data_IF_219860783175
#
_entry.id   IF_219860783175
#
_cell.length_a   1.000
_cell.length_b   1.000
_cell.length_c   1.000
_cell.angle_alpha   90.00
_cell.angle_beta   90.00
_cell.angle_gamma   90.00
#
_symmetry.space_group_name_H-M   'P 1'
#
loop_
_entity.id
_entity.type
_entity.pdbx_description
1 polymer ?
#
# COMPACT_ATOMS: atom_id res chain seq x y z
N UNK A 1 -50.85 -8.14 33.82
CA UNK A 1 -51.59 -7.68 32.75
C UNK A 1 -50.93 -6.26 31.91
N UNK A 2 -50.83 -5.18 33.41
CA UNK A 2 -50.59 -4.38 32.76
C UNK A 2 -48.63 -4.32 32.64
N UNK A 3 -47.80 -5.04 33.82
CA UNK A 3 -46.29 -5.22 33.44
C UNK A 3 -46.11 -5.77 32.68
N UNK A 4 -46.53 -6.73 31.87
CA UNK A 4 -46.26 -7.41 30.35
C UNK A 4 -46.53 -6.79 29.16
N UNK A 5 -47.52 -6.04 29.30
CA UNK A 5 -48.11 -4.79 28.48
C UNK A 5 -46.54 -3.46 28.07
N UNK A 6 -46.23 -3.19 29.58
CA UNK A 6 -45.40 -2.10 29.60
C UNK A 6 -43.72 -2.65 29.46
N UNK A 7 -43.48 -4.17 29.29
CA UNK A 7 -42.80 -4.84 28.92
C UNK A 7 -42.28 -4.99 27.24
N UNK A 8 -43.70 -5.58 26.57
CA UNK A 8 -43.57 -5.26 25.03
C UNK A 8 -43.63 -3.98 24.50
N UNK A 9 -43.72 -2.80 25.44
CA UNK A 9 -44.00 -1.82 25.20
C UNK A 9 -42.38 -1.29 25.13
N UNK A 10 -41.49 -1.36 26.11
CA UNK A 10 -40.21 -1.25 25.96
C UNK A 10 -39.73 -2.18 25.08
N UNK A 11 -39.49 -2.82 25.03
CA UNK A 11 -39.50 -4.01 23.86
C UNK A 11 -39.33 -3.46 22.43
N UNK A 12 -40.73 -2.68 22.32
CA UNK A 12 -41.14 -2.23 20.58
C UNK A 12 -40.21 -0.57 20.18
N UNK A 13 -39.91 -0.12 21.75
CA UNK A 13 -39.57 1.06 21.53
C UNK A 13 -37.43 1.04 21.30
N UNK A 14 -37.20 -0.02 22.04
CA UNK A 14 -35.24 -0.74 22.21
C UNK A 14 -35.23 -1.40 20.79
N UNK A 15 -36.02 -2.18 20.23
CA UNK A 15 -35.38 -2.85 19.20
C UNK A 15 -35.00 -2.05 17.65
N UNK A 16 -36.29 -0.91 17.73
CA UNK A 16 -35.37 0.02 16.58
C UNK A 16 -34.48 0.66 16.89
N UNK A 17 -34.15 1.46 18.15
CA UNK A 17 -32.97 2.13 18.62
C UNK A 17 -31.50 1.03 18.11
N UNK A 18 -32.35 0.01 18.67
CA UNK A 18 -30.77 -0.80 18.68
C UNK A 18 -30.52 -1.16 17.05
N UNK A 19 -31.61 -1.39 16.42
CA UNK A 19 -31.27 -1.08 14.85
C UNK A 19 -30.88 -0.24 13.71
N UNK A 20 -30.45 1.18 14.83
CA UNK A 20 -30.10 2.53 13.94
C UNK A 20 -28.70 2.04 14.22
N UNK A 21 -28.04 1.25 15.25
CA UNK A 21 -26.84 1.98 16.08
C UNK A 21 -26.18 0.14 15.16
N UNK A 22 -26.30 -0.33 15.14
CA UNK A 22 -25.86 -1.54 14.09
C UNK A 22 -25.71 -1.39 12.74
N UNK A 23 -26.53 -0.05 12.04
CA UNK A 23 -26.56 0.57 10.14
C UNK A 23 -25.42 1.50 10.79
N UNK A 24 -24.18 0.98 11.07
CA UNK A 24 -23.06 1.52 10.66
C UNK A 24 -22.54 1.32 9.03
N UNK A 25 -22.68 2.08 8.30
CA UNK A 25 -22.19 2.71 6.53
C UNK A 25 -20.98 1.89 6.72
N UNK A 26 -20.65 1.03 5.90
CA UNK A 26 -19.37 0.45 5.61
C UNK A 26 -18.35 2.02 5.24
N UNK A 27 -17.99 2.30 5.76
CA UNK A 27 -16.54 3.50 5.61
C UNK A 27 -15.80 2.87 3.99
N UNK A 28 -16.10 3.00 3.12
CA UNK A 28 -15.37 2.72 1.70
C UNK A 28 -13.94 2.84 2.21
N UNK A 29 -13.25 2.18 2.53
CA UNK A 29 -11.94 2.46 2.92
C UNK A 29 -10.57 2.84 1.35
N UNK A 30 -11.01 4.12 0.81
CA UNK A 30 -10.06 4.47 -0.25
C UNK A 30 -8.71 4.97 -0.31
N UNK A 31 -8.53 4.78 1.14
CA UNK A 31 -6.95 4.99 1.56
C UNK A 31 -5.86 3.66 1.29
N UNK A 32 -6.81 2.49 1.05
CA UNK A 32 -6.21 1.39 0.80
C UNK A 32 -5.73 1.11 -1.06
N UNK A 33 -6.39 1.41 -1.81
CA UNK A 33 -6.96 1.52 -3.01
C UNK A 33 -6.18 2.63 -3.81
N UNK A 34 -5.41 3.76 -3.32
CA UNK A 34 -4.83 5.23 -3.92
C UNK A 34 -3.99 4.22 -4.01
N UNK A 35 -3.09 3.76 -3.75
CA UNK A 35 -1.48 3.67 -3.70
C UNK A 35 -0.90 2.30 -4.66
N UNK A 36 -0.28 3.07 -6.11
CA UNK A 36 0.13 1.84 -7.01
C UNK A 36 1.37 1.38 -6.53
N UNK A 37 1.52 0.22 -6.07
CA UNK A 37 2.63 -0.38 -5.83
C UNK A 37 3.16 -1.25 -7.11
N UNK A 38 4.43 -0.80 -7.49
CA UNK A 38 5.52 -1.82 -8.35
C UNK A 38 6.19 -3.14 -7.84
N UNK A 39 5.83 -3.85 -8.69
CA UNK A 39 6.20 -5.60 -7.87
C UNK A 39 8.05 -5.63 -8.53
N UNK A 40 8.83 -5.57 -8.32
CA UNK A 40 10.27 -5.57 -8.53
C UNK A 40 10.95 -6.78 -8.44
N UNK A 41 11.66 -7.85 -9.07
CA UNK A 41 12.55 -9.00 -8.90
C UNK A 41 14.10 -8.70 -9.29
N UNK A 42 14.48 -8.95 -8.77
CA UNK A 42 16.54 -8.64 -8.68
C UNK A 42 16.86 -9.93 -9.27
N UNK A 43 17.33 -9.75 -10.15
CA UNK A 43 18.46 -11.09 -11.32
C UNK A 43 19.98 -10.49 -11.30
N UNK A 44 21.00 -11.46 -11.19
CA UNK A 44 22.11 -11.39 -11.62
C UNK A 44 22.11 -11.53 -13.03
N UNK A 45 22.64 -10.93 -13.95
CA UNK A 45 23.31 -11.25 -15.27
C UNK A 45 24.96 -11.96 -15.68
N UNK A 46 25.33 -13.21 -15.46
CA UNK A 46 26.67 -13.34 -15.66
C UNK A 46 26.96 -13.10 -17.03
N UNK A 47 28.05 -11.87 -17.08
CA UNK A 47 28.70 -11.09 -18.39
C UNK A 47 28.93 -12.23 -19.51
N UNK A 48 30.09 -13.37 -18.77
CA UNK A 48 30.32 -14.17 -19.61
C UNK A 48 29.62 -15.03 -20.71
N UNK A 49 29.05 -15.85 -19.48
CA UNK A 49 27.55 -16.84 -20.45
C UNK A 49 26.10 -16.05 -20.58
N UNK A 50 26.06 -14.87 -20.38
CA UNK A 50 24.58 -14.21 -20.91
C UNK A 50 23.47 -15.57 -19.77
N UNK A 51 23.38 -16.01 -18.84
CA UNK A 51 22.59 -16.32 -17.97
C UNK A 51 22.26 -15.48 -16.89
N UNK A 52 20.36 -15.97 -17.13
CA UNK A 52 19.85 -14.59 -16.29
C UNK A 52 20.01 -15.93 -14.72
N UNK A 53 20.48 -15.18 -13.70
CA UNK A 53 19.82 -16.21 -12.07
C UNK A 53 19.04 -14.94 -11.24
N UNK A 54 18.51 -16.00 -10.32
CA UNK A 54 18.13 -15.21 -9.07
C UNK A 54 19.07 -14.49 -8.68
N UNK A 55 19.14 -13.11 -8.40
CA UNK A 55 19.90 -12.35 -6.69
C UNK A 55 19.36 -12.20 -5.66
N UNK A 56 19.81 -12.15 -4.22
CA UNK A 56 18.70 -11.98 -3.45
C UNK A 56 20.27 -11.06 -2.59
N UNK A 57 19.79 -10.06 -2.42
CA UNK A 57 20.42 -9.47 -1.57
C UNK A 57 20.61 -9.01 -0.30
N UNK A 58 21.71 -9.30 0.54
CA UNK A 58 22.37 -9.56 2.12
C UNK A 58 21.10 -8.49 2.83
N UNK A 59 21.08 -7.12 2.41
CA UNK A 59 20.13 -6.06 2.79
C UNK A 59 20.30 -5.03 1.83
N UNK A 60 19.27 -4.33 1.94
CA UNK A 60 19.03 -2.99 0.93
C UNK A 60 17.75 -2.12 1.57
N UNK A 61 18.43 -0.62 1.48
CA UNK A 61 17.52 0.14 1.65
C UNK A 61 17.07 1.22 1.31
N UNK A 62 15.81 1.60 0.72
CA UNK A 62 15.31 2.12 -0.58
C UNK A 62 15.31 3.63 0.10
N UNK A 63 16.01 4.75 -0.59
CA UNK A 63 15.00 6.48 -0.06
C UNK A 63 14.01 7.01 -1.12
N UNK A 64 13.66 7.92 -1.03
CA UNK A 64 13.41 8.91 -2.28
C UNK A 64 14.42 10.07 -2.68
N UNK A 65 14.47 9.82 -3.72
CA UNK A 65 15.84 10.89 -4.19
C UNK A 65 14.93 12.77 -3.75
N UNK A 66 16.16 13.08 -3.47
CA UNK A 66 15.98 14.65 -2.95
C UNK A 66 15.05 14.40 -1.62
N UNK A 67 14.81 13.34 -0.71
CA UNK A 67 14.62 13.50 0.55
C UNK A 67 15.09 12.87 1.75
N UNK A 68 14.88 12.43 2.72
CA UNK A 68 15.40 11.67 3.78
C UNK A 68 14.36 10.73 4.14
N UNK A 69 13.15 10.52 3.04
CA UNK A 69 11.98 9.22 2.95
C UNK A 69 12.69 8.05 3.02
N UNK A 70 12.38 7.19 4.17
CA UNK A 70 12.88 5.93 3.73
C UNK A 70 11.50 5.05 3.31
N UNK A 71 11.65 4.82 2.63
CA UNK A 71 10.68 3.80 1.96
C UNK A 71 10.96 2.29 2.45
N UNK A 72 11.92 1.56 2.17
CA UNK A 72 12.96 0.05 2.89
C UNK A 72 13.79 0.31 3.59
N UNK A 73 13.45 0.03 4.56
CA UNK A 73 14.80 0.44 5.57
C UNK A 73 15.77 -0.81 6.12
N UNK A 74 16.27 -1.17 5.37
CA UNK A 74 17.70 -2.28 5.79
C UNK A 74 16.80 -4.00 5.65
N UNK A 75 16.25 -3.89 4.82
CA UNK A 75 15.47 -5.08 4.61
C UNK A 75 16.29 -6.31 4.25
N UNK A 76 16.30 -7.54 5.16
CA UNK A 76 17.08 -8.77 4.69
C UNK A 76 16.65 -9.50 3.90
N UNK A 77 17.78 -10.31 3.39
CA UNK A 77 17.43 -11.56 1.67
C UNK A 77 16.54 -11.03 0.95
N UNK A 78 16.36 -9.91 -0.19
CA UNK A 78 16.19 -9.02 -0.50
C UNK A 78 16.20 -9.65 -1.97
N UNK A 79 15.17 -10.89 -2.79
CA UNK A 79 14.60 -10.98 -3.74
C UNK A 79 13.69 -10.06 -4.73
N UNK A 80 12.77 -10.32 -4.02
CA UNK A 80 11.47 -9.29 -4.44
C UNK A 80 11.35 -8.06 -3.46
N UNK A 81 10.84 -7.13 -4.05
CA UNK A 81 10.43 -5.91 -3.64
C UNK A 81 9.15 -4.84 -3.93
N UNK A 82 8.51 -4.27 -3.38
CA UNK A 82 7.34 -3.30 -3.74
C UNK A 82 7.41 -1.68 -3.66
N UNK A 83 8.00 -1.64 -4.84
CA UNK A 83 8.22 -0.09 -4.48
C UNK A 83 6.52 0.55 -4.83
N UNK A 84 6.48 1.94 -4.35
CA UNK A 84 5.15 2.82 -4.49
C UNK A 84 5.91 4.07 -5.43
N UNK A 85 4.93 4.23 -6.32
CA UNK A 85 5.04 4.99 -7.10
C UNK A 85 5.01 6.54 -6.49
N UNK A 86 4.79 7.53 -7.50
CA UNK A 86 4.39 8.89 -7.39
C UNK A 86 2.74 8.85 -8.06
N UNK A 87 1.73 9.39 -7.57
CA UNK A 87 0.82 9.97 -8.72
C UNK A 87 0.94 11.01 -8.69
N UNK A 88 1.25 12.02 -8.55
CA UNK A 88 1.42 13.04 -8.58
C UNK A 88 2.61 13.94 -9.66
N UNK A 89 3.56 12.53 -10.06
CA UNK A 89 4.26 12.75 -11.30
C UNK A 89 4.56 11.92 -12.65
N UNK A 90 4.90 12.23 -13.95
CA UNK A 90 5.45 11.32 -14.67
C UNK A 90 6.38 10.09 -14.07
N UNK A 91 7.29 10.24 -13.09
CA UNK A 91 8.28 9.69 -12.69
C UNK A 91 8.81 9.58 -10.90
N UNK A 92 8.77 8.73 -10.84
CA UNK A 92 9.24 8.27 -9.63
C UNK A 92 11.09 7.93 -9.71
N UNK A 93 11.72 8.56 -8.42
CA UNK A 93 12.88 8.81 -8.47
C UNK A 93 13.57 7.91 -7.24
N UNK A 94 14.35 6.83 -7.21
CA UNK A 94 14.72 6.05 -5.88
C UNK A 94 16.03 5.63 -5.95
N UNK A 95 16.54 5.98 -4.28
CA UNK A 95 18.06 5.68 -4.32
C UNK A 95 18.36 4.19 -3.67
N UNK A 96 18.84 3.31 -4.16
CA UNK A 96 18.89 2.06 -3.79
C UNK A 96 20.53 1.80 -3.00
N UNK A 97 20.49 1.58 -1.74
CA UNK A 97 21.92 1.74 -0.88
C UNK A 97 21.60 0.65 -0.86
N UNK A 98 22.76 -0.31 -1.44
CA UNK A 98 23.95 -1.35 -1.11
C UNK A 98 24.25 -1.56 0.25
N UNK A 99 25.38 -0.60 -0.01
CA UNK A 99 25.99 -0.13 1.18
C UNK A 99 26.14 1.35 1.86
N UNK A 100 26.96 1.51 2.90
CA UNK A 100 27.33 2.70 3.01
C UNK A 100 27.93 3.73 1.95
N UNK A 101 28.27 2.87 1.13
CA UNK A 101 29.42 3.72 0.00
C UNK A 101 28.36 3.44 -1.39
N UNK A 102 27.99 2.10 -1.66
CA UNK A 102 27.12 1.85 -2.85
C UNK A 102 25.90 2.39 -3.03
N UNK A 103 25.56 2.77 -3.68
CA UNK A 103 24.38 3.81 -4.07
C UNK A 103 24.03 3.35 -5.92
N UNK A 104 22.60 3.14 -6.32
CA UNK A 104 22.35 3.41 -7.27
C UNK A 104 20.59 4.24 -7.24
N UNK A 105 20.72 4.55 -8.10
CA UNK A 105 19.66 5.82 -8.72
C UNK A 105 18.52 4.97 -9.63
N UNK A 106 17.23 4.91 -9.31
CA UNK A 106 16.01 4.26 -10.16
C UNK A 106 15.46 5.46 -10.56
N UNK A 107 15.67 5.61 -11.80
CA UNK A 107 14.23 6.65 -12.07
C UNK A 107 13.05 5.47 -12.97
N UNK A 108 12.16 5.90 -12.92
CA UNK A 108 10.55 5.10 -13.07
C UNK A 108 10.06 5.78 -13.72
N UNK A 109 10.01 5.79 -15.11
CA UNK A 109 8.69 6.99 -16.13
C UNK A 109 7.88 5.93 -16.16
N UNK A 110 6.49 6.75 -15.66
CA UNK A 110 5.13 6.22 -15.76
C UNK A 110 3.86 7.05 -16.02
N UNK A 111 2.52 6.38 -16.46
CA UNK A 111 1.64 7.19 -16.80
C UNK A 111 0.50 7.37 -15.60
N UNK A 112 0.10 8.33 -14.99
CA UNK A 112 -0.85 8.11 -14.22
C UNK A 112 -1.92 8.69 -15.25
N UNK A 113 -3.03 7.79 -14.80
CA UNK A 113 -4.11 7.72 -15.72
C UNK A 113 -5.64 7.78 -14.29
N UNK A 114 -6.01 9.15 -13.75
CA UNK A 114 -7.44 8.89 -12.84
C UNK A 114 -8.10 7.89 -13.01
N UNK A 115 -8.88 7.36 -12.30
CA UNK A 115 -9.86 6.06 -12.31
C UNK A 115 -10.63 7.10 -11.30
N UNK A 116 -12.18 6.49 -11.39
CA UNK A 116 -13.12 6.57 -10.58
C UNK A 116 -13.42 5.27 -9.80
N UNK A 117 -13.03 4.68 -8.32
CA UNK A 117 -13.44 3.50 -7.42
C UNK A 117 -14.61 3.53 -7.18
N UNK A 118 -15.46 4.73 -6.58
CA UNK A 118 -16.66 4.73 -5.96
C UNK A 118 -17.35 5.88 -6.17
N UNK A 119 -18.49 6.47 -5.82
CA UNK A 119 -19.09 7.39 -5.24
C UNK A 119 -18.79 8.02 -4.27
N UNK A 120 -18.52 6.69 -2.89
CA UNK A 120 -18.06 7.67 -2.31
C UNK A 120 -16.37 7.81 -1.95
N UNK A 121 -15.68 7.66 -2.56
CA UNK A 121 -14.33 7.96 -2.81
C UNK A 121 -13.90 8.80 -4.12
N UNK A 122 -15.00 9.79 -4.24
CA UNK A 122 -14.83 10.34 -5.43
C UNK A 122 -14.64 11.73 -5.04
#
# INVERSE_FOLDING_TARGET
MKTLVRFIMFGAVLFPVFSIVISCSEEADCSMTTRTMMQCYLYTLDPDTKVVSNDTLDSLTVTAFGTDSVIINNQKKVHDLSLPLRYTADSTVLVFHYSKTLTDTLVIHQTNTPYFLSMDCG
#
